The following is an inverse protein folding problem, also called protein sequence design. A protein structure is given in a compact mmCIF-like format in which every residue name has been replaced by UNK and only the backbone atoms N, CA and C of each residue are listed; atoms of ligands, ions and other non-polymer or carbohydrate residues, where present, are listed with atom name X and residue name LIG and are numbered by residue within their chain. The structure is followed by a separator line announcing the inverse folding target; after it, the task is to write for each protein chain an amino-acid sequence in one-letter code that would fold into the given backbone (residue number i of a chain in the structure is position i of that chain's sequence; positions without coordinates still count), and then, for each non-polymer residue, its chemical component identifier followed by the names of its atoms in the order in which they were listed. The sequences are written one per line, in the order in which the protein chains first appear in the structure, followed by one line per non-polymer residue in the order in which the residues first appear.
data_IF_573812531030
#
_entry.id   IF_573812531030
#
_cell.length_a   1.000
_cell.length_b   1.000
_cell.length_c   1.000
_cell.angle_alpha   90.00
_cell.angle_beta   90.00
_cell.angle_gamma   90.00
#
_symmetry.space_group_name_H-M   'P 1'
#
loop_
_entity.id
_entity.type
_entity.pdbx_description
1 polymer ?
#
# COMPACT_ATOMS: atom_id res chain seq x y z
N UNK A 1 -7.12 -10.71 13.84
CA UNK A 1 -8.70 -10.24 13.89
C UNK A 1 -9.33 -10.74 15.34
N UNK A 2 -10.90 -10.20 15.71
CA UNK A 2 -11.08 -10.70 16.85
C UNK A 2 -10.86 -11.87 17.24
N UNK A 3 -11.16 -13.21 16.26
CA UNK A 3 -11.00 -14.22 16.36
C UNK A 3 -9.21 -15.04 16.22
N UNK A 4 -8.35 -14.44 16.56
CA UNK A 4 -6.82 -14.90 16.28
C UNK A 4 -7.06 -15.34 14.86
N UNK A 5 -7.04 -14.84 13.62
CA UNK A 5 -6.89 -14.85 12.59
C UNK A 5 -6.05 -13.77 12.23
N UNK A 6 -5.50 -14.08 10.82
CA UNK A 6 -4.42 -12.76 10.16
C UNK A 6 -5.01 -11.71 9.83
N UNK A 7 -4.70 -10.96 9.70
CA UNK A 7 -5.39 -9.93 8.53
C UNK A 7 -4.76 -9.79 7.11
N UNK A 8 -3.75 -9.48 7.19
CA UNK A 8 -3.45 -10.34 5.86
C UNK A 8 -3.88 -11.60 4.98
N UNK A 9 -4.22 -12.75 5.49
CA UNK A 9 -4.44 -13.81 4.71
C UNK A 9 -6.16 -13.43 5.07
N UNK A 10 -6.91 -12.97 6.02
CA UNK A 10 -8.87 -12.30 5.74
C UNK A 10 -8.60 -11.55 4.58
N UNK A 11 -7.64 -10.46 4.31
CA UNK A 11 -7.77 -9.59 2.69
C UNK A 11 -7.63 -9.93 1.51
N UNK A 12 -6.70 -11.04 1.53
CA UNK A 12 -5.71 -11.55 0.53
C UNK A 12 -7.47 -12.69 0.08
N UNK A 13 -7.72 -13.25 1.12
CA UNK A 13 -9.14 -14.00 0.64
C UNK A 13 -10.72 -13.86 0.25
N UNK A 14 -10.19 -12.16 0.26
CA UNK A 14 -11.65 -11.19 -0.20
C UNK A 14 -11.68 -11.42 -1.92
N UNK A 15 -12.94 -11.47 -2.44
CA UNK A 15 -12.58 -11.00 -3.81
C UNK A 15 -11.97 -9.48 -4.27
N UNK A 16 -11.17 -9.69 -5.80
CA UNK A 16 -10.65 -8.14 -5.89
C UNK A 16 -11.22 -7.42 -6.96
N UNK A 17 -11.30 -6.47 -5.97
CA UNK A 17 -12.03 -5.58 -6.31
C UNK A 17 -11.82 -4.95 -7.77
N UNK A 18 -10.31 -5.16 -8.51
CA UNK A 18 -10.37 -4.90 -9.67
C UNK A 18 -8.20 -5.17 -9.72
N UNK A 19 -7.90 -4.15 -10.45
CA UNK A 19 -6.80 -3.53 -11.42
C UNK A 19 -6.19 -3.12 -11.54
N UNK A 20 -5.00 -2.16 -10.94
CA UNK A 20 -4.28 -0.74 -11.72
C UNK A 20 -3.21 -1.11 -12.63
N UNK A 21 -2.32 -0.40 -13.37
CA UNK A 21 -1.52 -0.63 -13.77
C UNK A 21 -0.71 1.07 -13.62
N UNK A 22 1.14 1.17 -13.57
CA UNK A 22 1.03 2.01 -13.67
C UNK A 22 2.99 1.77 -14.04
N UNK A 23 4.01 2.90 -14.30
CA UNK A 23 4.96 2.85 -14.59
C UNK A 23 6.02 2.89 -13.14
N UNK A 24 6.99 1.69 -13.05
CA UNK A 24 7.32 1.95 -12.11
C UNK A 24 8.96 2.68 -12.48
N UNK A 25 9.59 3.56 -12.12
CA UNK A 25 10.74 4.01 -12.87
C UNK A 25 11.97 3.12 -12.33
N UNK A 26 12.97 3.48 -13.03
CA UNK A 26 14.30 2.10 -13.00
C UNK A 26 14.95 3.11 -12.01
N UNK A 27 15.49 2.11 -11.22
CA UNK A 27 16.02 2.08 -9.90
C UNK A 27 17.61 1.35 -9.52
N UNK A 28 18.43 1.35 -8.79
CA UNK A 28 20.05 0.60 -9.08
C UNK A 28 19.53 -0.83 -9.24
N UNK A 29 19.64 -1.31 -10.11
CA UNK A 29 19.55 -2.67 -10.56
C UNK A 29 18.05 -3.29 -10.84
N UNK A 30 17.58 -2.43 -11.28
CA UNK A 30 15.91 -3.13 -11.72
C UNK A 30 15.14 -1.73 -13.26
N UNK A 31 15.30 -1.85 -14.00
CA UNK A 31 14.82 -1.20 -15.06
C UNK A 31 13.27 -1.19 -15.16
N UNK A 32 13.24 0.44 -15.88
CA UNK A 32 12.06 0.89 -15.64
C UNK A 32 11.00 -0.32 -16.44
N UNK A 33 9.38 -0.13 -15.71
CA UNK A 33 9.09 -1.58 -16.29
C UNK A 33 7.39 -0.80 -15.63
N UNK A 34 6.37 -1.62 -16.39
CA UNK A 34 5.05 -1.29 -16.56
C UNK A 34 4.59 -2.15 -15.20
N UNK A 35 3.79 -2.13 -13.93
CA UNK A 35 3.58 -2.99 -12.55
C UNK A 35 2.12 -2.73 -12.90
N UNK A 36 1.38 -4.46 -13.13
CA UNK A 36 -0.07 -4.57 -12.94
C UNK A 36 -0.45 -4.95 -11.22
N UNK A 37 -1.34 -4.44 -11.00
CA UNK A 37 -1.62 -4.77 -9.31
C UNK A 37 -3.11 -5.29 -9.39
N UNK A 38 -3.45 -6.65 -8.41
CA UNK A 38 -5.17 -7.08 -8.31
C UNK A 38 -4.76 -5.99 -6.95
N UNK A 39 -5.88 -5.21 -6.62
CA UNK A 39 -6.24 -4.57 -5.61
C UNK A 39 -7.43 -5.79 -4.85
N UNK A 40 -7.53 -5.75 -3.43
CA UNK A 40 -8.12 -6.33 -2.32
C UNK A 40 -8.22 -5.27 -1.30
N UNK A 41 -9.64 -5.37 -0.84
CA UNK A 41 -9.71 -4.92 0.52
C UNK A 41 -10.78 -5.36 1.50
N UNK A 42 -10.25 -4.97 2.87
CA UNK A 42 -11.25 -5.50 4.25
C UNK A 42 -11.30 -4.77 5.50
N UNK A 43 -12.71 -4.33 5.42
CA UNK A 43 -12.70 -3.37 6.12
C UNK A 43 -13.25 -4.19 7.52
N UNK A 44 -12.40 -3.44 8.64
CA UNK A 44 -12.19 -4.72 9.90
C UNK A 44 -12.31 -3.49 11.18
N UNK A 45 -13.17 -4.11 12.25
CA UNK A 45 -13.37 -3.77 13.33
C UNK A 45 -11.96 -4.05 14.15
N UNK A 46 -10.90 -3.60 14.34
CA UNK A 46 -9.61 -3.81 15.37
C UNK A 46 -9.64 -3.48 17.14
N UNK A 47 -9.48 -4.21 17.84
CA UNK A 47 -9.68 -4.08 19.55
C UNK A 47 -8.57 -2.83 19.54
N UNK A 48 -8.59 -1.71 19.96
CA UNK A 48 -8.30 -0.55 20.94
C UNK A 48 -6.88 -0.89 21.71
N UNK A 49 -5.98 -0.95 22.07
CA UNK A 49 -4.83 -1.44 22.22
C UNK A 49 -4.54 -0.77 23.94
N UNK A 50 -5.35 0.35 23.76
CA UNK A 50 -5.13 1.13 25.16
C UNK A 50 -6.51 1.56 26.16
N UNK A 51 -7.62 0.65 25.82
CA UNK A 51 -9.07 0.60 25.93
C UNK A 51 -9.76 -0.71 25.75
N UNK A 52 -10.07 -1.00 27.27
CA UNK A 52 -11.03 -2.18 27.18
C UNK A 52 -12.57 -2.34 26.41
N UNK A 53 -12.72 -3.09 25.20
CA UNK A 53 -14.00 -2.83 24.85
C UNK A 53 -14.31 -1.89 23.60
N UNK A 54 -13.12 -0.88 23.32
CA UNK A 54 -13.16 0.01 22.19
C UNK A 54 -12.49 -0.34 21.07
N UNK A 55 -12.96 0.14 20.34
CA UNK A 55 -12.79 -0.91 18.69
C UNK A 55 -12.73 0.42 17.81
N UNK A 56 -11.51 0.36 16.85
CA UNK A 56 -10.85 1.21 15.67
C UNK A 56 -11.41 0.45 14.74
N UNK A 57 -11.88 1.09 13.52
CA UNK A 57 -12.48 0.77 12.48
C UNK A 57 -11.42 0.81 11.23
N UNK A 58 -10.92 0.29 10.86
CA UNK A 58 -9.94 0.16 9.75
C UNK A 58 -9.97 -0.78 8.48
N UNK A 59 -9.24 -0.06 7.39
CA UNK A 59 -9.45 -0.71 6.24
C UNK A 59 -8.29 -0.95 5.95
N UNK A 60 -7.62 -2.30 5.66
CA UNK A 60 -6.79 -3.18 4.87
C UNK A 60 -6.90 -3.20 3.35
N UNK A 61 -6.05 -2.38 2.92
CA UNK A 61 -5.63 -2.55 0.97
C UNK A 61 -4.49 -3.32 0.50
N UNK A 62 -4.90 -4.26 -0.03
CA UNK A 62 -3.39 -4.90 -0.57
C UNK A 62 -3.76 -4.59 -1.90
N UNK A 63 -2.56 -4.52 -2.06
CA UNK A 63 -2.38 -4.61 -4.16
C UNK A 63 -0.93 -5.38 -4.29
N UNK A 64 -1.37 -6.21 -4.59
CA UNK A 64 -0.30 -7.43 -5.36
C UNK A 64 0.17 -7.39 -6.92
N UNK A 65 1.74 -7.44 -7.17
CA UNK A 65 1.73 -7.42 -8.72
C UNK A 65 1.59 -8.58 -9.36
N UNK A 66 0.84 -8.47 -10.50
CA UNK A 66 0.48 -9.86 -11.03
C UNK A 66 1.36 -10.06 -12.25
N UNK A 67 1.91 -11.04 -12.89
CA UNK A 67 3.10 -10.94 -13.83
C UNK A 67 4.31 -10.66 -13.50
N UNK A 68 4.97 -10.21 -12.50
CA UNK A 68 6.25 -9.57 -12.23
C UNK A 68 7.62 -10.43 -13.27
N UNK A 69 8.58 -10.10 -13.83
CA UNK A 69 9.15 -10.62 -14.40
C UNK A 69 10.03 -11.52 -13.90
N UNK A 70 10.88 -12.87 -14.49
CA UNK A 70 11.49 -13.51 -13.59
C UNK A 70 12.41 -12.69 -13.43
N UNK A 71 12.98 -12.94 -12.08
CA UNK A 71 14.17 -12.21 -10.95
C UNK A 71 14.06 -11.25 -10.28
N UNK A 72 12.63 -10.75 -10.96
CA UNK A 72 12.30 -9.43 -9.94
C UNK A 72 11.28 -9.61 -8.82
N UNK A 73 12.05 -8.81 -7.82
CA UNK A 73 11.04 -9.06 -6.65
C UNK A 73 9.48 -8.76 -7.57
N UNK A 74 8.24 -8.92 -6.80
CA UNK A 74 7.39 -8.48 -6.95
C UNK A 74 6.76 -7.29 -6.63
N UNK A 75 5.92 -6.70 -6.84
CA UNK A 75 5.66 -4.82 -5.71
C UNK A 75 4.32 -5.38 -5.20
N UNK A 76 4.52 -5.64 -3.57
CA UNK A 76 3.48 -5.92 -3.02
C UNK A 76 3.28 -4.47 -1.82
N UNK A 77 1.99 -3.89 -1.22
CA UNK A 77 1.85 -3.00 -0.54
C UNK A 77 0.82 -3.12 0.01
N UNK A 78 1.12 -3.46 1.30
CA UNK A 78 -0.18 -3.96 2.60
C UNK A 78 -0.64 -2.32 3.52
N UNK A 79 -1.57 -2.08 2.87
CA UNK A 79 -2.08 -0.28 3.93
C UNK A 79 -2.78 -0.59 4.47
N UNK A 80 -2.80 0.39 5.75
CA UNK A 80 -3.88 0.55 6.49
C UNK A 80 -4.32 1.35 6.73
N UNK A 81 -5.67 1.84 6.83
CA UNK A 81 -6.44 3.55 6.38
C UNK A 81 -7.17 3.65 7.39
N UNK A 82 -7.72 4.64 7.78
CA UNK A 82 -9.17 4.56 8.11
C UNK A 82 -10.27 5.64 7.45
N UNK A 83 -9.97 5.40 6.06
CA UNK A 83 -10.49 5.55 5.12
C UNK A 83 -11.51 4.46 4.53
N UNK A 84 -12.68 4.42 4.31
CA UNK A 84 -13.71 3.57 3.55
C UNK A 84 -13.07 3.18 2.15
N UNK A 85 -12.85 2.06 2.35
CA UNK A 85 -12.89 2.09 0.24
C UNK A 85 -14.00 0.68 -0.13
N UNK A 86 -15.31 1.80 -1.06
CA UNK A 86 -16.64 1.56 -1.34
C UNK A 86 -16.35 0.99 -2.85
N UNK A 87 -15.04 -0.15 -3.17
CA UNK A 87 -15.53 -0.10 -4.76
C UNK A 87 -13.69 0.14 -4.87
N UNK A 88 -13.61 -0.11 -6.30
CA UNK A 88 -12.48 -0.11 -6.95
C UNK A 88 -11.53 1.44 -6.85
N UNK A 89 -12.73 2.44 -7.13
CA UNK A 89 -12.09 4.04 -7.50
C UNK A 89 -11.73 4.47 -6.48
N UNK A 90 -12.51 3.96 -5.47
CA UNK A 90 -11.65 4.41 -3.79
C UNK A 90 -10.43 3.92 -3.49
N UNK A 91 -10.40 2.46 -3.58
CA UNK A 91 -8.99 1.83 -3.74
C UNK A 91 -7.72 2.22 -4.83
N UNK A 92 -8.40 2.79 -5.99
CA UNK A 92 -7.08 3.19 -6.82
C UNK A 92 -6.58 4.54 -6.13
N UNK A 93 -7.68 5.45 -5.68
CA UNK A 93 -7.14 6.61 -4.93
C UNK A 93 -6.35 6.54 -3.95
N UNK A 94 -6.61 5.81 -2.96
CA UNK A 94 -5.51 5.42 -2.16
C UNK A 94 -4.66 4.84 -2.58
N UNK A 95 -3.97 4.25 -3.27
CA UNK A 95 -2.66 3.68 -3.73
C UNK A 95 -2.48 4.96 -4.67
N UNK A 96 -3.10 5.43 -5.43
CA UNK A 96 -2.44 6.71 -6.10
C UNK A 96 -2.08 8.04 -5.21
N UNK A 97 -2.31 8.23 -3.83
CA UNK A 97 -1.94 8.88 -2.60
C UNK A 97 -0.64 7.99 -2.43
N UNK A 98 -0.80 6.47 -2.21
CA UNK A 98 0.63 6.05 -1.21
C UNK A 98 1.41 6.24 -2.23
N UNK A 99 1.63 6.09 -3.87
CA UNK A 99 2.58 6.06 -4.75
C UNK A 99 3.17 7.55 -4.41
N UNK A 100 2.54 8.51 -3.78
CA UNK A 100 3.03 10.04 -3.89
C UNK A 100 4.06 10.16 -2.52
N UNK A 101 3.86 8.89 -1.59
CA UNK A 101 4.93 8.73 -0.67
C UNK A 101 6.74 9.24 -0.95
N UNK A 102 6.97 8.71 -1.97
CA UNK A 102 8.23 9.00 -2.36
C UNK A 102 8.94 10.34 -2.82
N UNK A 103 7.79 11.49 -2.79
CA UNK A 103 7.62 12.86 -2.94
C UNK A 103 8.83 13.82 -1.85
N UNK A 104 8.42 13.06 -0.35
CA UNK A 104 9.06 13.71 0.64
C UNK A 104 10.49 12.90 0.67
N UNK A 105 11.02 12.02 0.32
CA UNK A 105 12.59 11.43 -0.19
C UNK A 105 13.37 12.58 -0.87
N UNK A 106 12.44 12.94 -1.96
CA UNK A 106 13.38 14.20 -2.77
C UNK A 106 13.34 15.40 -2.17
N UNK A 107 12.15 15.50 -1.41
CA UNK A 107 12.22 16.52 -0.38
C UNK A 107 13.50 16.68 0.26
N UNK A 108 13.84 15.49 0.84
CA UNK A 108 14.75 15.28 2.21
C UNK A 108 16.12 15.33 1.32
N UNK A 109 16.47 14.83 0.10
CA UNK A 109 17.71 14.91 -0.85
C UNK A 109 17.53 16.22 -0.94
N UNK A 110 16.86 16.54 -1.33
CA UNK A 110 16.88 18.11 -1.18
C UNK A 110 17.55 19.53 -0.19
N UNK A 111 16.64 19.02 0.74
CA UNK A 111 17.02 19.67 2.06
C UNK A 111 18.87 18.87 2.44
N UNK A 112 18.95 17.85 2.43
CA UNK A 112 20.83 17.16 3.11
C UNK A 112 21.79 17.48 1.56
N UNK A 113 21.42 17.31 0.68
CA UNK A 113 22.38 17.22 0.11
C UNK A 113 22.62 19.05 -1.35
N UNK A 114 21.52 19.24 -1.07
CA UNK A 114 21.18 20.55 -1.86
C UNK A 114 21.63 21.92 -1.11
N UNK A 115 20.70 21.80 -0.35
CA UNK A 115 20.64 22.96 1.37
C UNK A 115 22.24 22.87 1.99
N UNK A 116 22.31 21.46 1.99
CA UNK A 116 23.36 20.93 3.22
C UNK A 116 22.93 21.51 4.34
N UNK A 117 22.09 20.98 4.87
CA UNK A 117 21.72 21.26 5.98
C UNK A 117 22.26 20.61 7.57
N UNK A 118 22.92 19.78 7.35
CA UNK A 118 24.10 18.68 8.04
C UNK A 118 25.37 19.31 8.15
N UNK A 119 25.56 19.92 7.03
CA UNK A 119 27.29 20.43 7.67
C UNK A 119 27.72 20.90 8.33
#
# INVERSE_FOLDING_TARGET
LPQGGKLWAATLAEAPLGEIEFTLASRHGQPKRIVRQQLRSHAVDLPAPDTEGRQVSVTCLIATEIGAPAGCKPVEWRLLTNRQVTGLEAAVELIDWYRCRWEIETLFHVLKNGCRVEA
#
